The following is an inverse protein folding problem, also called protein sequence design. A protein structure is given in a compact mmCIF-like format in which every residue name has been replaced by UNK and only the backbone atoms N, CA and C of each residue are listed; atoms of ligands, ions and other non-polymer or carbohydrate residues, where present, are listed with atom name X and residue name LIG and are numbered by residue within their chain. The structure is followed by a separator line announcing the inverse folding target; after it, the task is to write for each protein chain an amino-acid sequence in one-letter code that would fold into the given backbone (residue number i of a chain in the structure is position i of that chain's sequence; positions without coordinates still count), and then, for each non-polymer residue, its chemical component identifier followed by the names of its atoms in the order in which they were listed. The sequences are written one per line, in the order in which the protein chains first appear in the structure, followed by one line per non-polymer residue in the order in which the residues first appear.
data_IF_037721400043
#
_entry.id   IF_037721400043
#
_cell.length_a   1.000
_cell.length_b   1.000
_cell.length_c   1.000
_cell.angle_alpha   90.00
_cell.angle_beta   90.00
_cell.angle_gamma   90.00
#
_symmetry.space_group_name_H-M   'P 1'
#
loop_
_entity.id
_entity.type
_entity.pdbx_description
1 polymer ?
#
# COMPACT_ATOMS: atom_id res chain seq x y z
N UNK A 1 -3.66 39.79 -7.94
CA UNK A 1 -2.42 39.63 -8.08
C UNK A 1 -2.34 37.53 -7.89
N UNK A 2 -2.49 36.94 -9.23
CA UNK A 2 -2.78 35.31 -8.70
C UNK A 2 -1.73 34.45 -8.49
N UNK A 3 -0.47 34.58 -8.20
CA UNK A 3 0.63 34.28 -8.39
C UNK A 3 1.34 34.41 -7.16
N UNK A 4 2.03 33.46 -6.10
CA UNK A 4 2.34 33.80 -5.36
C UNK A 4 4.55 33.95 -5.65
N UNK A 5 4.39 34.86 -5.00
CA UNK A 5 6.20 35.91 -4.91
C UNK A 5 7.02 34.84 -4.86
N UNK A 6 6.89 33.84 -4.62
CA UNK A 6 8.07 32.66 -4.46
C UNK A 6 6.83 30.87 -4.31
N UNK A 7 8.15 30.10 -5.33
CA UNK A 7 7.39 28.94 -5.22
C UNK A 7 7.37 28.09 -4.06
N UNK A 8 6.44 27.24 -3.86
CA UNK A 8 6.36 26.54 -2.38
C UNK A 8 7.25 25.42 -2.05
N UNK A 9 8.21 25.40 -1.04
CA UNK A 9 9.64 24.43 -0.74
C UNK A 9 8.94 23.18 -1.42
N UNK A 10 9.65 22.03 -1.30
CA UNK A 10 9.16 21.03 -1.81
C UNK A 10 9.17 20.05 -0.26
N UNK A 11 10.16 20.43 0.60
CA UNK A 11 9.60 19.97 2.08
C UNK A 11 7.97 19.87 2.72
N UNK A 12 7.57 20.97 1.95
CA UNK A 12 6.04 21.39 2.83
C UNK A 12 5.11 20.41 1.39
N UNK A 13 5.47 20.09 0.24
CA UNK A 13 4.42 19.47 -0.76
C UNK A 13 4.80 18.04 -0.80
N UNK A 14 5.51 17.27 -0.16
CA UNK A 14 5.98 15.83 -0.05
C UNK A 14 6.42 15.37 1.22
N UNK A 15 5.79 14.26 1.27
CA UNK A 15 5.93 13.30 2.75
C UNK A 15 7.63 13.00 3.27
N UNK A 16 7.53 13.25 4.11
CA UNK A 16 9.02 13.90 4.36
C UNK A 16 9.69 12.65 5.83
N UNK A 17 9.30 11.54 5.52
CA UNK A 17 9.41 10.71 6.06
C UNK A 17 10.86 10.32 5.97
N UNK A 18 11.35 9.52 4.91
CA UNK A 18 12.79 10.20 3.99
C UNK A 18 13.87 11.06 4.83
N UNK A 19 13.67 12.04 5.20
CA UNK A 19 14.42 13.27 5.52
C UNK A 19 14.11 12.90 7.29
N UNK A 20 13.38 12.52 7.45
CA UNK A 20 13.59 12.25 9.16
C UNK A 20 14.02 10.90 9.84
N UNK A 21 14.06 10.34 9.21
CA UNK A 21 14.71 8.96 8.82
C UNK A 21 16.07 8.96 8.86
N UNK A 22 16.62 9.75 7.74
CA UNK A 22 17.87 10.06 7.96
C UNK A 22 18.68 11.72 9.12
N UNK A 23 17.67 12.08 9.46
CA UNK A 23 17.92 12.74 10.57
C UNK A 23 18.08 12.13 11.67
N UNK A 24 17.47 11.11 11.93
CA UNK A 24 17.41 10.21 12.77
C UNK A 24 19.00 8.72 13.03
N UNK A 25 19.16 8.89 11.25
CA UNK A 25 20.30 8.36 11.57
C UNK A 25 21.63 9.21 12.16
N UNK A 26 21.63 10.20 12.35
CA UNK A 26 22.75 10.90 12.29
C UNK A 26 22.62 11.42 14.03
N UNK A 27 21.64 10.72 14.57
CA UNK A 27 21.64 10.55 16.02
C UNK A 27 20.73 11.78 16.71
N UNK A 28 20.49 12.52 15.92
CA UNK A 28 19.72 13.96 15.77
C UNK A 28 18.15 12.99 16.98
N UNK A 29 17.55 13.08 17.65
CA UNK A 29 16.43 12.88 18.73
C UNK A 29 15.18 13.80 18.65
N UNK A 30 15.96 14.86 18.27
CA UNK A 30 14.58 16.24 18.52
C UNK A 30 14.60 16.93 16.92
N UNK A 31 14.07 15.92 16.08
CA UNK A 31 13.50 16.47 14.69
C UNK A 31 12.96 18.05 14.86
N UNK A 32 12.34 18.18 15.58
CA UNK A 32 11.60 19.60 15.56
C UNK A 32 12.19 20.80 16.47
N UNK A 33 13.30 20.27 16.59
CA UNK A 33 14.37 21.38 17.12
C UNK A 33 15.50 22.18 15.65
N UNK A 34 15.09 20.87 14.73
CA UNK A 34 16.28 21.15 13.58
C UNK A 34 16.46 22.87 13.18
N UNK A 35 16.92 23.21 12.61
CA UNK A 35 17.26 24.64 12.13
C UNK A 35 16.94 24.16 10.59
N UNK A 36 15.48 24.34 10.02
CA UNK A 36 15.05 24.09 9.01
C UNK A 36 15.39 25.24 8.57
N UNK A 37 15.51 25.94 6.99
CA UNK A 37 15.12 26.91 6.19
C UNK A 37 13.80 27.36 5.97
N UNK A 38 13.15 26.39 5.95
CA UNK A 38 11.68 26.65 5.86
C UNK A 38 11.15 25.22 6.89
N UNK A 39 10.89 25.15 7.89
CA UNK A 39 10.42 24.09 8.37
C UNK A 39 8.77 23.56 8.11
N UNK A 40 8.98 22.08 8.49
CA UNK A 40 7.08 21.37 7.79
C UNK A 40 6.62 21.41 9.25
N UNK A 41 5.33 21.40 9.23
CA UNK A 41 4.49 21.42 9.99
C UNK A 41 4.41 20.33 11.02
N UNK A 42 4.11 20.46 12.34
CA UNK A 42 4.31 19.49 13.37
C UNK A 42 3.35 18.69 13.07
N UNK A 43 2.45 18.56 12.32
CA UNK A 43 1.25 17.22 12.03
C UNK A 43 2.53 16.51 11.21
N UNK A 44 3.14 16.77 10.12
CA UNK A 44 3.81 16.27 9.18
C UNK A 44 4.87 15.72 9.71
N UNK A 45 5.68 16.48 10.70
CA UNK A 45 6.90 15.38 11.41
C UNK A 45 6.20 14.44 12.39
N UNK A 46 4.98 14.85 12.97
CA UNK A 46 4.54 13.53 13.70
C UNK A 46 3.51 12.18 13.21
N UNK A 47 3.57 12.69 11.95
CA UNK A 47 3.15 11.60 10.51
C UNK A 47 4.34 11.02 10.77
N UNK A 48 5.34 11.45 10.19
CA UNK A 48 6.79 11.14 9.35
C UNK A 48 7.13 9.86 10.77
N UNK A 49 7.16 10.46 11.91
CA UNK A 49 7.58 9.51 13.25
C UNK A 49 6.74 8.24 13.21
N UNK A 50 5.32 8.72 12.98
CA UNK A 50 4.83 7.82 13.43
C UNK A 50 4.47 6.23 12.42
N UNK A 51 4.98 7.08 11.02
CA UNK A 51 5.17 5.97 9.93
C UNK A 51 6.54 4.84 10.25
N UNK A 52 7.37 5.45 10.60
CA UNK A 52 8.97 5.33 10.90
C UNK A 52 8.86 4.20 12.19
N UNK A 53 7.66 4.11 13.20
CA UNK A 53 7.46 2.98 14.07
C UNK A 53 7.19 2.22 13.50
N UNK A 54 5.95 2.54 12.82
CA UNK A 54 4.91 1.19 11.88
C UNK A 54 5.97 0.44 11.43
N UNK A 55 7.16 1.00 10.89
CA UNK A 55 7.86 0.35 9.92
C UNK A 55 9.27 -0.33 10.65
N UNK A 56 9.49 -0.20 11.73
CA UNK A 56 10.19 -0.33 12.94
C UNK A 56 11.69 0.10 12.45
N UNK A 57 11.12 1.05 11.92
CA UNK A 57 12.52 1.93 11.63
C UNK A 57 13.05 2.59 13.21
N UNK A 58 12.53 3.25 14.24
CA UNK A 58 12.26 4.02 14.96
C UNK A 58 11.58 2.86 16.26
N UNK A 59 12.08 3.37 17.22
CA UNK A 59 11.33 2.74 18.51
C UNK A 59 10.40 3.46 18.96
N UNK A 60 9.79 3.33 20.40
CA UNK A 60 8.88 4.07 20.74
C UNK A 60 9.09 4.83 21.69
N UNK A 61 10.85 5.14 21.91
CA UNK A 61 11.32 6.02 22.77
C UNK A 61 11.81 7.61 21.46
N UNK A 62 11.26 7.00 19.84
CA UNK A 62 11.62 7.91 18.67
C UNK A 62 13.05 7.89 18.55
N UNK A 63 14.06 6.48 19.09
CA UNK A 63 15.39 6.21 18.60
C UNK A 63 15.54 5.58 17.53
N UNK A 64 16.30 5.62 16.58
CA UNK A 64 16.49 4.44 15.51
C UNK A 64 17.14 3.39 16.08
N UNK A 65 16.73 2.35 15.32
CA UNK A 65 16.86 0.83 15.50
C UNK A 65 17.83 0.23 14.38
N UNK A 66 18.25 -1.03 14.51
CA UNK A 66 19.40 -1.72 14.08
C UNK A 66 18.58 -1.59 11.74
N UNK A 67 17.19 -1.77 12.43
CA UNK A 67 16.11 -1.69 11.13
C UNK A 67 16.37 -0.73 10.61
N UNK A 68 16.18 0.92 11.06
CA UNK A 68 16.31 1.96 10.55
C UNK A 68 17.65 2.56 9.65
N UNK A 69 18.55 1.89 10.45
CA UNK A 69 20.51 2.05 10.24
C UNK A 69 20.33 1.30 8.83
N UNK A 70 19.58 0.38 8.88
CA UNK A 70 19.25 -0.49 7.31
C UNK A 70 18.33 0.18 6.33
N UNK A 71 17.68 0.59 6.85
CA UNK A 71 16.58 1.33 5.97
C UNK A 71 16.97 2.91 5.26
N UNK A 72 17.89 3.76 6.04
CA UNK A 72 18.76 4.46 5.44
C UNK A 72 19.83 4.76 4.82
N UNK A 73 20.25 3.47 4.95
CA UNK A 73 21.03 3.17 3.18
C UNK A 73 20.72 3.41 2.34
N UNK A 74 19.65 2.96 1.84
CA UNK A 74 18.66 3.22 0.48
C UNK A 74 18.61 4.31 -0.07
N UNK A 75 18.60 5.01 -0.94
CA UNK A 75 17.98 6.54 -1.69
C UNK A 75 16.24 6.41 -1.83
N UNK A 76 15.80 5.69 -0.82
CA UNK A 76 14.30 5.51 -1.37
C UNK A 76 13.75 5.97 -0.30
N UNK A 77 12.21 6.13 -0.33
CA UNK A 77 11.19 6.31 0.13
C UNK A 77 11.30 5.17 1.37
N UNK A 78 11.51 4.94 2.53
CA UNK A 78 11.70 4.28 3.92
C UNK A 78 10.17 2.63 4.11
N UNK A 79 9.51 3.30 3.12
CA UNK A 79 8.33 1.89 2.42
C UNK A 79 9.14 1.30 1.64
N UNK A 80 9.43 1.82 0.75
CA UNK A 80 10.41 1.25 -0.26
C UNK A 80 11.95 0.25 0.50
N UNK A 81 12.46 1.15 1.19
CA UNK A 81 13.31 0.44 1.67
C UNK A 81 13.07 -0.83 2.41
N UNK A 82 11.85 -0.55 3.37
CA UNK A 82 11.65 -2.04 3.83
C UNK A 82 10.76 -3.23 3.11
N UNK A 83 10.18 -2.72 2.22
CA UNK A 83 10.48 -3.72 1.03
C UNK A 83 11.08 -4.55 0.54
N UNK A 84 12.89 -4.04 0.44
CA UNK A 84 13.78 -4.81 -0.41
C UNK A 84 14.27 -5.46 0.93
N UNK A 85 14.22 -4.61 1.95
CA UNK A 85 14.92 -5.68 3.36
C UNK A 85 14.35 -6.53 3.41
N UNK A 86 12.83 -6.78 3.81
CA UNK A 86 12.07 -8.37 3.56
C UNK A 86 12.47 -9.07 2.29
N UNK A 87 12.46 -8.21 1.35
CA UNK A 87 12.99 -8.87 0.07
C UNK A 87 14.26 -9.93 0.47
N UNK A 88 14.84 -9.21 0.67
CA UNK A 88 16.49 -9.76 1.29
C UNK A 88 16.40 -11.08 1.83
N UNK A 89 15.61 -11.04 2.97
CA UNK A 89 15.49 -12.00 4.22
C UNK A 89 14.54 -13.23 3.11
N UNK A 90 13.75 -13.08 2.48
CA UNK A 90 13.24 -14.22 2.05
C UNK A 90 13.88 -15.19 0.55
N UNK A 91 14.97 -14.64 0.20
CA UNK A 91 15.59 -15.06 -1.18
C UNK A 91 15.08 -14.27 -2.47
N UNK A 92 14.37 -13.42 -2.44
CA UNK A 92 13.30 -12.78 -3.22
C UNK A 92 13.96 -11.47 -3.75
N UNK A 93 15.20 -11.09 -3.50
CA UNK A 93 15.88 -9.79 -3.56
C UNK A 93 15.85 -9.18 -5.12
N UNK A 94 15.72 -10.02 -6.29
CA UNK A 94 15.35 -9.34 -7.30
C UNK A 94 14.72 -9.02 -7.93
N UNK A 95 12.99 -9.87 -7.65
CA UNK A 95 11.76 -9.69 -7.83
C UNK A 95 11.48 -8.53 -6.96
N UNK A 96 12.18 -8.62 -5.77
CA UNK A 96 11.59 -7.15 -4.93
C UNK A 96 12.06 -5.61 -5.20
N UNK A 97 12.87 -5.73 -6.23
CA UNK A 97 13.79 -4.74 -6.49
C UNK A 97 13.04 -4.26 -7.46
N UNK A 98 12.80 -4.83 -8.77
CA UNK A 98 11.64 -5.13 -10.11
C UNK A 98 10.66 -4.53 -9.60
N UNK A 99 9.76 -4.97 -8.18
CA UNK A 99 8.46 -4.67 -7.81
C UNK A 99 8.60 -2.81 -6.65
N UNK A 100 9.68 -2.63 -6.68
CA UNK A 100 10.20 -1.30 -5.74
C UNK A 100 10.49 -0.44 -7.18
N UNK A 101 10.67 -0.89 -8.20
CA UNK A 101 11.24 -0.11 -8.98
C UNK A 101 9.78 0.46 -10.02
N UNK A 102 8.67 -0.71 -9.92
CA UNK A 102 7.34 -0.16 -10.50
C UNK A 102 6.84 0.60 -9.90
N UNK A 103 6.84 0.69 -8.52
CA UNK A 103 5.94 0.92 -7.28
C UNK A 103 6.35 2.29 -7.20
N UNK A 104 7.81 2.68 -7.67
CA UNK A 104 8.37 4.25 -7.35
C UNK A 104 8.17 4.87 -8.14
N UNK A 105 7.90 4.73 -9.92
CA UNK A 105 7.66 5.07 -10.77
C UNK A 105 6.15 5.61 -11.25
N UNK A 106 6.07 6.31 -11.04
CA UNK A 106 4.06 7.24 -11.42
C UNK A 106 3.68 6.55 -12.43
N UNK A 107 2.35 6.36 -13.14
CA UNK A 107 1.32 6.01 -14.10
C UNK A 107 2.43 4.92 -15.19
N UNK A 108 2.63 4.01 -14.68
CA UNK A 108 2.98 3.07 -15.94
C UNK A 108 2.07 2.73 -17.26
N UNK A 109 0.72 3.13 -16.63
CA UNK A 109 -0.71 2.38 -17.15
C UNK A 109 -1.30 3.69 -18.20
N UNK A 110 -1.49 3.16 -19.17
CA UNK A 110 -2.62 4.57 -20.11
C UNK A 110 -4.01 3.85 -19.52
N UNK A 111 -4.59 4.89 -18.51
CA UNK A 111 -6.09 5.04 -18.21
C UNK A 111 -6.82 4.65 -19.39
N UNK A 112 -8.32 4.01 -18.58
CA UNK A 112 -9.00 4.31 -19.45
C UNK A 112 -10.04 5.14 -19.67
N UNK A 113 -10.11 6.07 -19.07
CA UNK A 113 -10.53 7.52 -19.38
C UNK A 113 -9.49 8.42 -20.45
N UNK A 114 -8.58 7.75 -21.06
CA UNK A 114 -8.01 8.37 -22.06
C UNK A 114 -8.59 8.61 -23.23
N UNK A 115 -8.32 9.65 -23.74
CA UNK A 115 -9.13 10.46 -25.22
C UNK A 115 -9.05 8.76 -26.28
N UNK A 116 -8.14 8.20 -26.47
CA UNK A 116 -8.36 7.17 -27.17
C UNK A 116 -9.50 5.93 -27.15
N UNK A 117 -9.31 6.06 -25.84
CA UNK A 117 -10.29 5.06 -25.16
C UNK A 117 -11.71 5.20 -24.54
N UNK A 118 -12.13 6.73 -24.56
CA UNK A 118 -12.88 7.43 -24.09
C UNK A 118 -13.81 7.20 -24.90
N UNK A 119 -15.67 7.07 -24.48
CA UNK A 119 -16.75 7.45 -25.11
C UNK A 119 -16.85 9.10 -25.21
N UNK A 120 -16.78 9.43 -26.98
CA UNK A 120 -17.42 11.08 -26.74
C UNK A 120 -18.75 10.87 -26.13
N UNK A 121 -19.28 12.24 -25.42
CA UNK A 121 -20.22 12.94 -24.92
C UNK A 121 -21.01 13.75 -26.29
N UNK A 122 -21.56 13.19 -26.87
CA UNK A 122 -22.24 14.31 -28.14
C UNK A 122 -23.11 15.13 -27.45
N UNK A 123 -24.35 16.07 -27.62
CA UNK A 123 -24.98 16.64 -27.37
C UNK A 123 -26.66 15.77 -28.21
N UNK A 124 -27.43 16.15 -26.99
CA UNK A 124 -28.77 15.52 -28.05
C UNK A 124 -29.24 15.39 -28.73
N UNK A 125 -29.15 16.34 -29.50
CA UNK A 125 -29.44 16.97 -31.13
C UNK A 125 -28.80 16.41 -32.26
N UNK A 126 -27.25 15.41 -31.72
CA UNK A 126 -26.66 14.85 -32.47
C UNK A 126 -26.58 14.02 -33.75
N UNK A 127 -26.99 14.08 -34.47
CA UNK A 127 -27.13 13.10 -36.05
C UNK A 127 -26.22 12.15 -35.90
N UNK A 128 -26.12 11.15 -35.72
CA UNK A 128 -25.15 9.92 -36.16
C UNK A 128 -24.69 9.61 -37.79
N UNK A 129 -23.12 10.28 -37.77
CA UNK A 129 -23.10 9.90 -38.76
C UNK A 129 -22.64 8.18 -39.50
N UNK A 130 -21.94 8.23 -40.63
CA UNK A 130 -21.21 6.95 -41.10
C UNK A 130 -19.80 7.03 -40.38
N UNK A 131 -19.46 8.02 -40.56
CA UNK A 131 -17.97 8.35 -39.77
C UNK A 131 -17.71 7.89 -38.49
N UNK A 132 -19.04 8.11 -37.32
CA UNK A 132 -19.48 8.04 -36.03
C UNK A 132 -19.18 6.54 -35.82
N UNK A 133 -19.52 5.39 -36.56
CA UNK A 133 -20.17 4.55 -36.42
C UNK A 133 -19.26 4.00 -36.61
N UNK A 134 -18.38 4.49 -37.83
CA UNK A 134 -16.47 3.23 -37.75
C UNK A 134 -15.81 4.10 -36.91
N UNK A 135 -15.91 4.99 -36.21
CA UNK A 135 -15.03 5.50 -35.16
C UNK A 135 -15.20 4.41 -34.15
N UNK A 136 -16.35 4.44 -33.19
CA UNK A 136 -17.30 3.70 -32.20
C UNK A 136 -17.19 2.52 -32.60
N UNK A 137 -16.83 1.68 -34.00
CA UNK A 137 -16.28 0.34 -34.00
C UNK A 137 -14.59 0.39 -33.51
N UNK A 138 -14.33 1.43 -33.92
CA UNK A 138 -12.56 1.39 -34.08
C UNK A 138 -12.40 1.18 -32.30
N UNK A 139 -13.27 2.36 -31.87
CA UNK A 139 -12.93 2.40 -29.94
C UNK A 139 -13.21 1.43 -29.27
N UNK A 140 -14.58 0.63 -29.70
CA UNK A 140 -14.66 -0.61 -29.49
C UNK A 140 -13.85 -1.81 -29.38
N UNK A 141 -13.38 -1.64 -30.44
CA UNK A 141 -11.96 -2.73 -30.57
C UNK A 141 -10.62 -2.57 -30.03
N UNK A 142 -10.40 -1.34 -29.67
CA UNK A 142 -9.75 -0.75 -28.59
C UNK A 142 -9.48 -0.96 -27.32
N UNK A 143 -10.94 -0.66 -26.84
CA UNK A 143 -11.50 -1.69 -24.96
C UNK A 143 -11.25 -2.47 -25.31
N UNK A 144 -11.50 -3.65 -26.30
CA UNK A 144 -11.54 -4.98 -26.20
C UNK A 144 -9.74 -5.06 -26.17
N UNK A 145 -9.17 -4.64 -26.93
CA UNK A 145 -7.71 -4.31 -26.90
C UNK A 145 -6.73 -4.26 -25.43
N UNK A 146 -7.45 -3.18 -24.96
CA UNK A 146 -7.30 -2.60 -23.60
C UNK A 146 -7.67 -4.11 -22.98
N UNK A 147 -8.61 -4.32 -22.34
CA UNK A 147 -8.92 -5.57 -22.19
C UNK A 147 -8.31 -6.58 -21.60
N UNK A 148 -7.89 -7.14 -23.40
CA UNK A 148 -7.26 -8.13 -23.42
C UNK A 148 -5.49 -7.79 -22.80
N UNK A 149 -5.20 -6.72 -22.53
CA UNK A 149 -3.40 -6.45 -22.88
C UNK A 149 -3.41 -6.18 -20.84
N UNK A 150 -4.65 -5.61 -20.33
CA UNK A 150 -4.75 -5.86 -18.81
C UNK A 150 -5.25 -7.31 -18.66
N UNK A 151 -5.36 -8.03 -18.86
CA UNK A 151 -6.05 -9.30 -18.29
C UNK A 151 -4.53 -10.33 -18.63
N UNK A 152 -3.87 -9.89 -19.84
CA UNK A 152 -2.10 -10.26 -20.13
C UNK A 152 -1.51 -10.68 -18.60
N UNK A 153 -1.36 -8.87 -18.69
CA UNK A 153 -0.65 -8.14 -17.21
C UNK A 153 -0.78 -8.69 -16.34
N UNK A 154 -2.25 -9.37 -16.03
CA UNK A 154 -2.63 -9.67 -14.33
C UNK A 154 -2.55 -11.09 -14.53
N UNK A 155 -1.73 -12.45 -15.22
CA UNK A 155 -1.80 -13.80 -15.75
C UNK A 155 -0.92 -14.27 -14.45
N UNK A 156 -0.35 -13.74 -13.78
CA UNK A 156 0.29 -14.26 -12.65
C UNK A 156 -0.24 -14.02 -11.80
N UNK A 157 -1.10 -13.19 -11.15
CA UNK A 157 -2.08 -12.82 -10.21
C UNK A 157 -3.31 -12.12 -10.47
N UNK A 158 -4.75 -12.49 -10.56
CA UNK A 158 -5.48 -11.69 -10.69
C UNK A 158 -6.36 -11.02 -9.59
N UNK A 159 -5.38 -10.77 -8.43
CA UNK A 159 -6.15 -10.00 -7.49
C UNK A 159 -5.14 -8.74 -6.67
N UNK A 160 -3.91 -8.55 -7.36
CA UNK A 160 -2.74 -7.69 -7.31
C UNK A 160 -2.14 -6.78 -8.15
N UNK A 161 -2.78 -5.78 -7.97
CA UNK A 161 -1.91 -4.45 -8.39
C UNK A 161 -0.30 -4.25 -8.70
N UNK A 162 -0.06 -4.61 -7.20
CA UNK A 162 1.27 -4.59 -7.63
C UNK A 162 1.99 -5.87 -8.44
N UNK A 163 1.45 -6.67 -8.34
CA UNK A 163 1.73 -7.75 -8.97
C UNK A 163 1.42 -7.94 -10.49
N UNK A 164 1.11 -7.20 -10.68
CA UNK A 164 0.77 -6.50 -12.19
C UNK A 164 1.30 -5.46 -12.93
N UNK A 165 1.81 -4.49 -11.81
CA UNK A 165 3.15 -3.86 -12.16
C UNK A 165 4.50 -4.40 -12.81
N UNK A 166 4.77 -5.16 -11.63
CA UNK A 166 5.69 -6.12 -11.53
C UNK A 166 5.63 -7.27 -13.22
N UNK A 167 4.34 -7.60 -13.53
CA UNK A 167 4.59 -8.55 -14.65
C UNK A 167 4.68 -7.86 -16.13
N UNK A 168 4.45 -6.18 -16.03
CA UNK A 168 4.59 -5.35 -16.75
C UNK A 168 5.92 -5.10 -17.26
N UNK A 169 6.71 -5.07 -15.47
CA UNK A 169 8.18 -4.27 -15.81
C UNK A 169 8.99 -6.02 -16.56
N UNK A 170 8.70 -6.82 -16.16
CA UNK A 170 9.22 -7.96 -16.52
C UNK A 170 8.80 -8.68 -17.84
N UNK A 171 7.80 -8.29 -18.59
CA UNK A 171 7.39 -8.80 -19.97
C UNK A 171 7.83 -7.55 -20.64
N UNK A 172 8.11 -6.15 -20.36
CA UNK A 172 9.10 -5.50 -20.90
C UNK A 172 10.80 -5.51 -21.44
N UNK A 173 11.00 -6.05 -20.45
CA UNK A 173 12.24 -6.97 -20.41
C UNK A 173 12.69 -7.60 -21.17
N UNK A 174 11.62 -8.45 -21.68
CA UNK A 174 11.48 -9.74 -22.59
C UNK A 174 10.94 -9.31 -23.91
N UNK A 175 10.68 -7.60 -24.30
CA UNK A 175 10.58 -7.76 -25.51
C UNK A 175 11.74 -7.18 -26.72
N UNK A 176 11.47 -7.66 -27.73
CA UNK A 176 12.41 -7.66 -28.99
C UNK A 176 12.48 -6.04 -29.06
N UNK A 177 11.32 -5.09 -29.43
CA UNK A 177 10.86 -4.06 -29.46
C UNK A 177 9.81 -3.46 -28.52
N UNK A 178 10.74 -2.53 -27.68
CA UNK A 178 9.90 -2.02 -26.35
C UNK A 178 8.96 -0.87 -26.49
N UNK A 179 9.01 -0.27 -27.80
CA UNK A 179 7.88 0.82 -28.24
C UNK A 179 6.90 -0.03 -28.81
N UNK A 180 6.63 -0.64 -29.61
CA UNK A 180 5.66 -1.88 -29.99
C UNK A 180 4.90 -2.69 -28.99
N UNK A 181 6.18 -3.02 -28.02
CA UNK A 181 5.30 -3.83 -26.85
C UNK A 181 4.59 -2.77 -25.96
N UNK A 182 4.97 -1.78 -25.54
CA UNK A 182 4.16 -0.61 -24.88
C UNK A 182 3.14 0.03 -25.45
N UNK A 183 3.19 0.30 -26.61
CA UNK A 183 1.86 0.50 -27.25
C UNK A 183 0.89 -0.81 -27.53
N UNK A 184 0.94 -1.73 -27.95
CA UNK A 184 -0.03 -2.89 -27.63
C UNK A 184 -0.09 -3.24 -26.07
N UNK A 185 0.34 -3.15 -25.19
CA UNK A 185 0.02 -3.50 -24.11
C UNK A 185 -0.66 -2.44 -23.54
N UNK A 186 -0.51 -1.06 -23.66
CA UNK A 186 -1.35 0.27 -23.03
C UNK A 186 -0.15 1.22 -22.09
N UNK A 187 0.60 0.52 -22.20
CA UNK A 187 2.04 1.09 -21.42
C UNK A 187 2.87 2.67 -21.52
N UNK A 188 3.23 3.04 -20.74
CA UNK A 188 3.62 4.58 -21.06
C UNK A 188 5.03 4.16 -21.08
N UNK A 189 6.34 3.88 -22.02
CA UNK A 189 7.21 3.73 -23.12
C UNK A 189 8.53 4.35 -21.59
N UNK A 190 8.22 5.80 -21.70
CA UNK A 190 9.02 6.62 -20.79
C UNK A 190 9.24 5.77 -19.05
N UNK A 191 8.01 5.80 -19.11
CA UNK A 191 7.83 4.87 -17.53
C UNK A 191 8.28 3.87 -16.74
N UNK A 192 8.19 3.17 -18.30
CA UNK A 192 9.27 1.97 -17.87
C UNK A 192 10.57 1.54 -18.61
N UNK A 193 10.73 2.47 -19.29
CA UNK A 193 12.46 3.05 -19.26
C UNK A 193 13.16 3.20 -18.12
N UNK A 194 12.31 4.32 -16.96
CA UNK A 194 12.54 4.82 -15.96
C UNK A 194 12.67 3.96 -15.07
N UNK A 195 11.74 2.73 -14.89
CA UNK A 195 11.77 1.67 -13.45
C UNK A 195 12.30 0.48 -14.21
N UNK A 196 13.31 0.56 -15.24
CA UNK A 196 14.20 -0.40 -15.96
C UNK A 196 15.13 0.23 -15.14
N UNK A 197 15.77 1.55 -15.61
CA UNK A 197 17.30 2.26 -15.02
C UNK A 197 17.53 2.60 -13.25
N UNK A 198 16.00 2.66 -12.60
CA UNK A 198 15.70 2.26 -11.16
C UNK A 198 16.39 0.98 -10.61
N UNK A 199 15.42 0.04 -11.82
CA UNK A 199 15.89 -1.55 -11.14
C UNK A 199 17.42 -1.81 -11.31
N UNK A 200 18.12 -1.35 -12.13
CA UNK A 200 19.50 -1.22 -12.45
C UNK A 200 20.42 -0.91 -11.33
N UNK A 201 20.22 0.34 -10.79
CA UNK A 201 20.85 1.43 -9.86
C UNK A 201 20.12 0.83 -8.25
N UNK A 202 19.25 0.14 -8.39
CA UNK A 202 18.92 -0.18 -6.90
C UNK A 202 19.84 -1.41 -6.59
N UNK A 203 20.15 -2.40 -7.90
CA UNK A 203 20.24 -3.55 -7.66
C UNK A 203 22.02 -3.20 -7.65
N UNK A 204 22.62 -2.32 -8.12
CA UNK A 204 24.18 -2.33 -7.96
C UNK A 204 24.21 -1.39 -6.39
N UNK A 205 22.95 -0.86 -5.75
CA UNK A 205 23.26 -0.73 -4.64
C UNK A 205 23.21 -1.29 -3.69
N UNK A 206 22.39 -2.51 -3.63
CA UNK A 206 21.83 -3.43 -2.90
C UNK A 206 23.04 -4.44 -2.96
N UNK A 207 23.56 -4.26 -4.00
CA UNK A 207 24.75 -5.80 -3.80
C UNK A 207 26.07 -4.73 -3.45
N UNK A 208 26.36 -3.53 -3.17
CA UNK A 208 27.04 -2.56 -2.70
C UNK A 208 27.10 -2.92 -1.02
N UNK A 209 25.97 -2.63 -0.75
CA UNK A 209 25.73 -2.64 0.87
C UNK A 209 25.69 -4.07 1.25
N UNK A 210 25.10 -5.02 0.73
CA UNK A 210 24.90 -5.99 0.92
C UNK A 210 25.80 -7.28 -0.03
N UNK A 211 26.68 -7.74 -0.02
CA UNK A 211 28.07 -8.80 -1.33
C UNK A 211 26.95 -10.21 -0.60
N UNK A 212 26.79 -10.83 -1.55
CA UNK A 212 26.11 -11.98 -1.55
C UNK A 212 24.80 -12.07 -1.71
N UNK A 213 24.17 -10.97 -1.49
CA UNK A 213 22.17 -11.12 -1.17
C UNK A 213 21.49 -11.01 -2.37
N UNK A 214 22.63 -10.54 -3.60
CA UNK A 214 22.00 -10.54 -5.02
C UNK A 214 23.38 -11.20 -6.34
N UNK A 215 22.76 -12.05 -6.98
CA UNK A 215 24.24 -11.95 -7.92
C UNK A 215 24.33 -11.06 -8.94
N UNK A 216 24.99 -10.97 -10.24
CA UNK A 216 24.76 -9.97 -11.14
C UNK A 216 23.56 -9.67 -11.15
N UNK A 217 23.54 -8.46 -12.20
CA UNK A 217 22.26 -7.90 -12.58
C UNK A 217 21.63 -8.78 -13.87
N UNK A 218 20.40 -9.39 -13.78
CA UNK A 218 20.14 -10.14 -15.01
C UNK A 218 18.25 -9.37 -15.45
N UNK A 219 18.76 -8.36 -16.74
CA UNK A 219 17.41 -7.66 -17.00
C UNK A 219 16.02 -8.76 -16.60
N UNK A 220 16.36 -9.83 -17.52
CA UNK A 220 15.06 -10.93 -17.77
C UNK A 220 14.88 -11.73 -16.50
N UNK A 221 13.89 -11.57 -15.84
CA UNK A 221 13.80 -12.37 -14.76
C UNK A 221 12.95 -13.93 -15.17
N UNK A 222 12.79 -14.79 -14.51
CA UNK A 222 12.04 -16.01 -15.07
C UNK A 222 10.71 -15.40 -14.38
N UNK A 223 10.14 -16.23 -14.54
CA UNK A 223 8.22 -16.24 -13.57
C UNK A 223 8.41 -16.89 -12.76
N UNK A 224 8.03 -15.90 -11.28
CA UNK A 224 7.91 -16.49 -9.81
C UNK A 224 7.00 -17.46 -9.67
N UNK A 225 7.93 -18.38 -8.66
CA UNK A 225 6.77 -19.93 -8.62
C UNK A 225 5.16 -18.88 -7.27
N UNK A 226 4.55 -19.92 -7.18
CA UNK A 226 3.56 -19.62 -6.67
C UNK A 226 3.72 -18.70 -5.13
N UNK A 227 4.81 -19.43 -4.68
CA UNK A 227 5.21 -19.46 -3.33
C UNK A 227 5.72 -18.10 -3.23
N UNK A 228 6.95 -17.61 -4.08
CA UNK A 228 7.75 -16.23 -4.39
C UNK A 228 6.56 -15.04 -4.39
N UNK A 229 5.39 -15.50 -5.29
CA UNK A 229 3.93 -14.90 -5.48
C UNK A 229 3.72 -13.93 -3.85
N UNK A 230 3.40 -15.49 -3.39
CA UNK A 230 2.57 -14.91 -1.68
C UNK A 230 3.79 -14.15 -1.25
N UNK A 231 5.01 -14.52 -0.86
CA UNK A 231 6.28 -13.52 -0.27
C UNK A 231 6.07 -12.16 -1.19
N UNK A 232 5.99 -11.99 -2.57
CA UNK A 232 6.30 -10.47 -2.75
C UNK A 232 4.72 -9.69 -2.24
N UNK A 233 3.52 -10.39 -2.42
CA UNK A 233 2.36 -9.69 -1.73
C UNK A 233 2.73 -9.20 -0.44
N UNK A 234 3.47 -9.93 0.47
CA UNK A 234 3.86 -10.11 2.15
C UNK A 234 4.92 -9.06 2.09
N UNK A 235 5.74 -8.70 1.24
CA UNK A 235 6.60 -7.69 1.07
C UNK A 235 5.98 -6.54 0.99
N UNK A 236 5.06 -6.31 -0.11
CA UNK A 236 4.39 -5.25 -0.08
C UNK A 236 3.39 -4.43 1.06
N UNK A 237 2.39 -5.50 1.09
CA UNK A 237 2.25 -5.37 2.67
C UNK A 237 2.93 -4.79 4.16
N UNK A 238 3.93 -5.54 3.44
CA UNK A 238 5.00 -4.61 5.18
C UNK A 238 5.24 -2.87 4.96
N UNK A 239 5.56 -2.59 3.31
CA UNK A 239 6.15 -1.64 3.05
C UNK A 239 4.97 -0.57 3.56
N UNK A 240 3.51 -1.18 3.26
CA UNK A 240 2.01 -0.46 3.69
C UNK A 240 1.53 -0.63 4.56
N UNK A 241 2.09 -1.24 6.13
CA UNK A 241 1.15 -1.77 6.92
C UNK A 241 0.58 -1.15 7.62
N UNK A 242 0.42 0.37 7.50
CA UNK A 242 -0.32 1.63 8.05
C UNK A 242 -1.79 1.86 6.88
N UNK A 243 -1.46 1.46 6.01
CA UNK A 243 -2.31 1.62 4.74
C UNK A 243 -3.33 0.12 4.34
N UNK A 244 -4.16 -0.03 5.30
CA UNK A 244 -4.82 -1.11 5.37
C UNK A 244 -6.23 -0.79 4.95
N UNK A 245 -7.11 -1.62 4.43
CA UNK A 245 -8.73 -1.60 4.29
C UNK A 245 -9.67 -2.36 4.66
N UNK A 246 -10.30 -2.49 5.13
CA UNK A 246 -11.04 -4.05 5.91
C UNK A 246 -12.30 -3.27 5.13
N UNK A 247 -13.00 -4.67 4.57
CA UNK A 247 -14.59 -4.86 3.55
C UNK A 247 -15.69 -4.55 4.97
N UNK A 248 -16.11 -3.77 4.56
CA UNK A 248 -17.24 -2.77 6.22
C UNK A 248 -17.99 -3.55 6.66
N UNK A 249 -18.22 -4.48 5.78
CA UNK A 249 -19.29 -5.91 5.89
C UNK A 249 -18.68 -6.89 6.84
N UNK A 250 -17.38 -7.45 6.79
CA UNK A 250 -16.36 -7.83 7.37
C UNK A 250 -16.01 -7.35 8.93
N UNK A 251 -16.32 -5.81 8.74
CA UNK A 251 -15.53 -5.17 10.16
C UNK A 251 -16.34 -5.33 11.51
N UNK A 252 -15.49 -5.03 12.60
CA UNK A 252 -15.92 -6.04 14.12
C UNK A 252 -17.53 -5.23 14.23
N UNK A 253 -17.63 -4.28 13.51
CA UNK A 253 -18.83 -3.91 13.81
C UNK A 253 -19.41 -3.12 12.32
N UNK A 254 -20.22 -4.45 11.56
CA UNK A 254 -20.48 -3.85 10.11
C UNK A 254 -21.18 -2.55 10.77
N UNK A 255 -21.11 -2.05 9.60
CA UNK A 255 -22.58 -0.80 9.48
C UNK A 255 -23.77 -1.52 8.92
N UNK A 256 -24.89 -0.85 8.65
CA UNK A 256 -25.89 -1.45 8.04
C UNK A 256 -25.75 -0.30 6.67
N UNK A 257 -25.94 -0.59 5.90
CA UNK A 257 -26.11 -0.54 4.18
C UNK A 257 -27.08 -0.78 3.63
N UNK A 258 -27.61 1.13 3.48
CA UNK A 258 -28.45 1.32 2.64
C UNK A 258 -29.18 0.50 1.07
N UNK A 259 -27.64 -0.24 0.78
CA UNK A 259 -28.31 -1.28 -0.13
C UNK A 259 -27.04 -2.29 -0.68
N UNK A 260 -27.30 -3.59 -0.66
CA UNK A 260 -25.88 -4.33 -1.24
C UNK A 260 -25.48 -4.04 -2.28
N UNK A 261 -23.96 -3.69 -2.87
CA UNK A 261 -23.27 -3.62 -3.55
C UNK A 261 -23.02 -4.75 -4.47
N UNK A 262 -23.56 -4.41 -5.57
CA UNK A 262 -23.73 -4.98 -6.88
C UNK A 262 -21.66 -5.32 -7.85
N UNK A 263 -21.12 -4.09 -7.60
CA UNK A 263 -19.92 -4.03 -8.56
C UNK A 263 -19.03 -4.13 -7.02
N UNK A 264 -17.62 -4.26 -7.65
CA UNK A 264 -16.47 -4.34 -6.61
C UNK A 264 -16.42 -3.06 -6.18
N UNK A 265 -16.54 -1.98 -7.24
CA UNK A 265 -16.08 -0.28 -6.88
C UNK A 265 -17.18 -0.17 -5.93
N UNK A 266 -18.55 -0.76 -5.84
CA UNK A 266 -19.61 0.08 -5.05
C UNK A 266 -19.29 -0.54 -3.50
N UNK A 267 -18.39 -1.78 -3.29
CA UNK A 267 -18.29 -1.95 -2.08
C UNK A 267 -17.37 -1.51 -1.07
N UNK A 268 -17.69 -0.88 0.25
CA UNK A 268 -17.29 0.28 1.14
C UNK A 268 -16.43 -0.76 2.02
N UNK A 269 -15.00 0.14 2.27
CA UNK A 269 -13.94 -0.78 2.55
C UNK A 269 -14.10 0.66 4.14
N UNK A 270 -13.29 0.46 4.94
CA UNK A 270 -13.18 0.80 6.25
C UNK A 270 -11.40 0.99 6.22
N UNK A 271 -10.83 2.16 6.23
CA UNK A 271 -9.08 2.19 6.64
C UNK A 271 -8.53 2.49 8.01
N UNK A 272 -7.67 1.98 8.39
CA UNK A 272 -7.19 1.95 9.97
C UNK A 272 -7.07 3.37 10.57
N UNK A 273 -6.74 4.26 9.71
CA UNK A 273 -7.04 5.92 9.54
C UNK A 273 -7.33 6.42 9.05
N UNK A 274 -8.84 7.62 9.08
CA UNK A 274 -9.97 7.85 8.92
C UNK A 274 -9.55 8.32 7.41
N UNK A 275 -10.60 8.61 6.42
CA UNK A 275 -10.47 8.99 4.98
C UNK A 275 -10.63 10.42 5.15
N UNK A 276 -11.25 10.95 6.43
CA UNK A 276 -12.08 12.17 6.64
C UNK A 276 -11.48 12.96 7.52
N UNK A 277 -11.34 14.20 7.48
CA UNK A 277 -10.63 14.73 9.31
C UNK A 277 -11.83 15.78 9.13
N UNK A 278 -12.13 16.03 10.46
CA UNK A 278 -13.49 16.75 10.89
C UNK A 278 -14.87 16.01 10.76
N UNK A 279 -15.71 16.35 11.68
CA UNK A 279 -17.38 15.72 12.11
C UNK A 279 -17.54 15.42 10.78
N UNK A 280 -18.55 14.54 10.85
CA UNK A 280 -19.27 13.73 9.92
C UNK A 280 -20.25 14.85 9.12
N UNK A 281 -21.08 15.05 8.02
CA UNK A 281 -22.15 16.01 7.78
C UNK A 281 -23.16 15.30 8.35
N UNK A 282 -24.38 16.01 9.10
CA UNK A 282 -25.32 15.75 9.36
C UNK A 282 -26.55 14.71 8.69
N UNK A 283 -26.05 15.31 7.34
CA UNK A 283 -26.45 14.26 6.22
C UNK A 283 -26.09 12.73 6.06
N UNK A 284 -26.94 11.85 6.19
CA UNK A 284 -26.63 10.24 6.66
C UNK A 284 -25.97 9.90 5.39
N UNK A 285 -26.20 10.10 3.96
CA UNK A 285 -25.62 9.57 2.80
C UNK A 285 -24.03 9.92 2.80
N UNK A 286 -24.20 11.69 2.84
CA UNK A 286 -22.54 12.56 2.85
C UNK A 286 -21.86 11.51 3.79
N UNK A 287 -22.60 11.57 5.13
CA UNK A 287 -21.71 11.00 6.23
C UNK A 287 -21.50 9.34 6.05
N UNK A 288 -22.05 8.82 5.07
CA UNK A 288 -21.56 7.34 4.81
C UNK A 288 -19.94 7.44 3.33
N UNK A 289 -20.57 8.85 2.54
CA UNK A 289 -19.30 9.42 1.59
C UNK A 289 -18.03 9.54 2.16
N UNK A 290 -18.29 10.18 3.42
CA UNK A 290 -16.67 10.38 4.57
C UNK A 290 -16.33 9.68 5.36
N UNK A 291 -17.07 8.50 5.47
CA UNK A 291 -16.53 7.19 6.25
C UNK A 291 -16.06 6.31 5.43
N UNK A 292 -16.59 5.87 4.24
CA UNK A 292 -16.23 5.15 3.03
C UNK A 292 -15.02 5.12 2.25
N UNK A 293 -14.23 4.06 1.90
CA UNK A 293 -13.42 4.21 0.58
C UNK A 293 -13.97 3.36 -0.13
N UNK A 294 -14.00 3.16 -0.83
CA UNK A 294 -14.42 2.37 -2.45
C UNK A 294 -13.30 1.58 -3.23
N UNK A 295 -13.27 0.62 -3.69
CA UNK A 295 -12.20 0.45 -4.89
C UNK A 295 -11.86 1.58 -6.04
N UNK A 296 -10.59 1.97 -6.79
CA UNK A 296 -10.47 2.57 -7.93
C UNK A 296 -10.57 1.70 -9.59
N UNK A 297 -11.29 1.94 -10.21
CA UNK A 297 -11.48 1.58 -11.02
C UNK A 297 -10.99 0.76 -12.11
N UNK A 298 -9.80 1.20 -11.58
CA UNK A 298 -8.46 0.95 -13.04
C UNK A 298 -7.86 -0.47 -11.88
N UNK A 299 -8.07 -0.81 -10.42
CA UNK A 299 -7.66 -1.81 -10.18
C UNK A 299 -8.23 -3.66 -10.52
N UNK A 300 -7.16 -4.37 -10.41
CA UNK A 300 -7.42 -6.04 -10.95
C UNK A 300 -9.34 -6.45 -9.47
N UNK A 301 -8.99 -5.84 -8.94
CA UNK A 301 -9.79 -6.15 -7.88
C UNK A 301 -11.49 -5.30 -8.82
N UNK A 302 -11.23 -4.64 -9.34
CA UNK A 302 -13.14 -4.13 -9.68
C UNK A 302 -13.45 -4.92 -10.25
N UNK A 303 -12.77 -5.92 -11.28
CA UNK A 303 -13.63 -7.09 -12.13
C UNK A 303 -13.85 -8.37 -11.23
N UNK A 304 -13.87 -8.52 -9.78
CA UNK A 304 -14.00 -9.52 -9.46
C UNK A 304 -15.38 -9.26 -8.53
N UNK A 305 -16.03 -10.32 -8.37
CA UNK A 305 -17.49 -10.19 -8.11
C UNK A 305 -17.80 -10.10 -6.34
N UNK A 306 -18.01 -8.80 -5.55
CA UNK A 306 -18.50 -8.79 -4.45
C UNK A 306 -18.05 -9.40 -3.50
N UNK A 307 -18.82 -10.74 -3.51
CA UNK A 307 -18.28 -11.75 -2.29
C UNK A 307 -17.04 -12.62 -2.40
N UNK A 308 -16.50 -12.37 -4.12
CA UNK A 308 -15.25 -12.84 -4.00
C UNK A 308 -14.25 -11.70 -3.23
N UNK A 309 -14.51 -10.52 -2.98
CA UNK A 309 -13.51 -9.60 -2.64
C UNK A 309 -12.77 -9.97 -1.42
N UNK A 310 -11.52 -9.62 -1.31
CA UNK A 310 -10.89 -9.74 -0.14
C UNK A 310 -11.08 -8.89 1.48
N UNK A 311 -11.10 -9.41 2.42
CA UNK A 311 -11.53 -8.95 3.63
C UNK A 311 -10.39 -7.28 4.14
N UNK A 312 -9.16 -8.03 3.83
CA UNK A 312 -7.92 -6.97 3.97
C UNK A 312 -7.57 -6.62 2.72
N UNK A 313 -7.34 -5.17 2.46
CA UNK A 313 -6.85 -5.28 1.18
C UNK A 313 -5.44 -3.75 1.77
N UNK A 314 -4.38 -3.98 0.85
CA UNK A 314 -3.58 -2.91 1.25
C UNK A 314 -3.50 -1.97 -0.25
N UNK A 315 -3.36 -0.51 0.05
CA UNK A 315 -3.57 0.71 -0.85
C UNK A 315 -2.14 1.26 -0.86
N UNK A 316 -1.81 2.35 -1.68
CA UNK A 316 -0.91 3.05 -1.83
C UNK A 316 -1.16 4.95 -1.60
N UNK A 317 -2.45 4.71 -1.75
CA UNK A 317 -3.01 5.88 -1.54
C UNK A 317 -4.55 6.22 -1.64
N UNK A 318 -5.10 7.22 -1.08
CA UNK A 318 -6.51 7.75 -1.39
C UNK A 318 -6.78 8.70 -2.32
N UNK A 319 -7.93 8.66 -3.23
CA UNK A 319 -7.68 9.81 -4.23
C UNK A 319 -9.20 10.39 -3.78
N UNK A 320 -9.82 11.67 -3.90
CA UNK A 320 -11.06 12.11 -3.55
C UNK A 320 -11.42 12.57 -5.23
N UNK A 321 -12.11 12.79 -5.89
CA UNK A 321 -12.44 13.57 -6.80
C UNK A 321 -12.83 15.08 -6.24
N UNK A 322 -12.70 15.63 -7.31
CA UNK A 322 -13.05 16.98 -7.28
C UNK A 322 -14.21 17.25 -7.53
N UNK A 323 -15.18 18.00 -7.04
CA UNK A 323 -16.64 18.41 -6.90
C UNK A 323 -16.90 18.87 -8.39
N UNK A 324 -17.56 18.47 -9.18
CA UNK A 324 -17.67 19.10 -10.67
C UNK A 324 -18.62 20.52 -10.23
N UNK A 325 -18.06 21.78 -10.97
CA UNK A 325 -18.61 22.82 -10.58
C UNK A 325 -20.33 23.01 -10.43
N UNK A 326 -20.98 22.26 -11.31
CA UNK A 326 -22.40 22.11 -11.34
C UNK A 326 -23.18 20.72 -10.85
N UNK A 327 -22.39 20.21 -9.33
CA UNK A 327 -22.93 19.34 -8.48
C UNK A 327 -22.05 19.16 -6.97
N UNK A 328 -22.76 19.75 -6.21
CA UNK A 328 -22.82 19.74 -4.64
C UNK A 328 -22.26 18.29 -3.91
N UNK A 329 -22.44 17.31 -4.69
CA UNK A 329 -22.81 15.76 -4.12
C UNK A 329 -21.26 15.49 -4.02
N UNK A 330 -21.31 15.23 -2.54
CA UNK A 330 -20.10 14.29 -1.82
C UNK A 330 -19.95 13.18 -2.85
N UNK A 331 -18.41 13.74 -3.70
CA UNK A 331 -17.24 12.16 -4.34
C UNK A 331 -16.80 10.99 -3.34
N UNK A 332 -16.75 10.28 -4.24
CA UNK A 332 -16.48 8.84 -3.29
C UNK A 332 -15.11 9.14 -3.32
N UNK A 333 -14.35 8.08 -2.28
CA UNK A 333 -12.81 8.67 -1.86
C UNK A 333 -12.37 6.75 -2.35
N UNK A 334 -11.67 6.91 -3.87
CA UNK A 334 -11.23 5.54 -4.28
C UNK A 334 -10.13 5.47 -3.51
N UNK A 335 -9.77 4.42 -3.83
CA UNK A 335 -8.48 3.52 -3.17
C UNK A 335 -7.60 2.87 -4.39
N UNK A 336 -6.28 3.23 -4.22
CA UNK A 336 -5.59 2.80 -5.24
C UNK A 336 -5.04 1.50 -4.57
N UNK A 337 -5.69 -0.14 -4.72
CA UNK A 337 -5.44 -0.83 -4.37
C UNK A 337 -3.87 -1.46 -4.84
N UNK A 338 -3.72 -2.31 -4.04
CA UNK A 338 -1.99 -2.85 -4.35
C UNK A 338 -1.89 -4.50 -4.14
N UNK A 339 -2.50 -4.74 -2.88
CA UNK A 339 -2.18 -6.38 -2.98
C UNK A 339 -3.55 -6.88 -1.56
N UNK A 340 -4.27 -7.98 -1.62
CA UNK A 340 -5.24 -8.27 -0.62
C UNK A 340 -3.78 -8.67 0.45
N UNK A 341 -4.42 -8.90 1.87
CA UNK A 341 -3.61 -9.30 2.40
C UNK A 341 -4.54 -10.41 3.48
N UNK A 342 -4.03 -11.66 4.15
CA UNK A 342 -4.39 -12.12 5.18
C UNK A 342 -4.23 -11.94 6.51
N UNK A 343 -5.44 -12.15 7.64
CA UNK A 343 -5.41 -11.58 8.98
C UNK A 343 -4.02 -12.44 9.56
N UNK A 344 -3.59 -13.92 9.07
CA UNK A 344 -1.95 -14.33 9.54
C UNK A 344 -1.21 -13.37 9.34
N UNK A 345 -0.80 -13.27 7.89
CA UNK A 345 -0.01 -12.17 7.13
C UNK A 345 -0.11 -10.87 8.16
N UNK A 346 -1.04 -10.23 8.41
CA UNK A 346 -0.80 -8.90 9.30
C UNK A 346 -0.59 -8.85 10.36
N UNK A 347 -0.96 -10.39 11.47
CA UNK A 347 -0.64 -10.30 12.47
C UNK A 347 1.15 -10.81 12.65
N UNK A 348 2.23 -11.43 11.69
CA UNK A 348 2.99 -11.69 11.27
C UNK A 348 3.89 -10.24 11.52
N UNK A 349 3.47 -9.18 10.09
CA UNK A 349 4.54 -8.36 9.61
C UNK A 349 4.12 -6.83 10.73
N UNK A 350 3.15 -6.64 11.59
CA UNK A 350 3.09 -5.92 12.48
C UNK A 350 3.35 -6.38 14.05
N UNK A 351 3.71 -7.22 13.90
CA UNK A 351 4.44 -8.25 15.20
C UNK A 351 5.57 -6.90 15.89
N UNK A 352 5.48 -6.72 17.34
CA UNK A 352 6.68 -5.62 17.65
C UNK A 352 6.19 -4.81 17.13
N UNK A 353 5.35 -3.81 16.64
CA UNK A 353 4.62 -2.35 16.10
C UNK A 353 3.92 -2.43 16.95
N UNK A 354 3.27 -1.04 17.05
CA UNK A 354 2.35 0.10 17.72
C UNK A 354 1.19 -0.25 17.05
N UNK A 355 0.56 -1.02 15.98
CA UNK A 355 -0.47 -1.11 15.16
C UNK A 355 -0.85 -2.88 15.98
N UNK A 356 -0.21 -3.53 16.45
CA UNK A 356 -0.73 -4.64 17.20
C UNK A 356 -0.69 -4.83 18.33
N UNK A 357 -1.97 -5.29 18.80
CA UNK A 357 -2.90 -5.20 20.47
C UNK A 357 -2.64 -6.54 20.50
N UNK A 358 -2.70 -6.83 21.68
CA UNK A 358 -3.15 -8.35 22.10
C UNK A 358 -4.31 -8.49 23.06
N UNK A 359 -5.29 -9.15 23.40
CA UNK A 359 -6.41 -8.95 24.11
C UNK A 359 -5.98 -10.09 25.36
N UNK A 360 -7.01 -10.58 26.25
CA UNK A 360 -7.00 -10.87 27.27
C UNK A 360 -6.37 -13.28 26.72
N UNK A 361 -6.20 -13.44 27.32
CA UNK A 361 -6.08 -15.01 27.06
C UNK A 361 -7.33 -16.12 26.82
N UNK A 362 -7.12 -16.38 26.44
CA UNK A 362 -8.50 -17.66 25.78
C UNK A 362 -7.57 -18.64 25.75
N UNK A 363 -9.08 -19.74 26.52
CA UNK A 363 -8.88 -20.91 26.94
C UNK A 363 -7.93 -21.36 28.16
N UNK A 364 -6.99 -22.34 27.84
CA UNK A 364 -6.12 -22.89 28.80
C UNK A 364 -5.02 -22.12 29.05
N UNK A 365 -4.45 -21.62 29.93
CA UNK A 365 -3.15 -20.73 30.43
C UNK A 365 -2.12 -21.80 31.18
N UNK A 366 -0.78 -22.06 30.39
CA UNK A 366 0.05 -23.07 31.12
C UNK A 366 1.35 -21.71 31.74
N UNK A 367 1.35 -22.12 33.05
CA UNK A 367 2.35 -21.48 33.78
C UNK A 367 4.00 -21.35 33.31
N UNK A 368 4.71 -21.20 33.09
CA UNK A 368 6.05 -21.33 32.55
C UNK A 368 7.17 -21.03 33.62
N UNK A 369 7.91 -21.60 33.71
CA UNK A 369 9.64 -20.98 34.41
C UNK A 369 9.64 -19.97 34.45
N UNK A 370 10.08 -19.23 35.69
CA UNK A 370 10.60 -17.85 35.74
C UNK A 370 11.95 -17.64 35.53
N UNK A 371 11.82 -16.42 34.34
CA UNK A 371 12.81 -16.18 33.45
C UNK A 371 13.21 -14.82 34.40
N UNK A 372 14.59 -14.72 35.27
CA UNK A 372 15.11 -13.12 35.55
C UNK A 372 13.62 -12.47 36.70
N UNK A 373 13.00 -13.96 37.67
CA UNK A 373 12.36 -13.68 38.54
C UNK A 373 10.81 -12.91 37.65
N UNK A 374 11.17 -12.88 37.10
CA UNK A 374 9.48 -12.50 35.98
C UNK A 374 8.54 -13.81 35.39
N UNK A 375 7.44 -13.80 36.06
CA UNK A 375 6.28 -14.67 35.89
C UNK A 375 6.51 -15.13 34.36
N UNK A 376 5.87 -15.58 33.60
CA UNK A 376 5.62 -16.65 32.35
C UNK A 376 4.11 -17.39 32.21
N UNK A 377 3.99 -17.26 30.95
CA UNK A 377 2.72 -17.96 31.02
C UNK A 377 2.76 -17.94 29.00
N UNK A 378 2.25 -19.21 28.80
CA UNK A 378 1.57 -19.71 27.37
C UNK A 378 0.56 -19.58 27.67
N UNK A 379 0.05 -19.09 26.56
CA UNK A 379 -2.07 -18.89 26.08
C UNK A 379 -2.17 -18.82 24.77
N UNK A 380 -3.09 -18.73 24.75
CA UNK A 380 -3.95 -18.44 23.06
C UNK A 380 -4.28 -16.99 23.23
N UNK A 381 -4.04 -16.16 22.65
CA UNK A 381 -4.32 -14.82 22.34
C UNK A 381 -4.89 -14.35 21.07
N UNK A 382 -6.05 -13.35 21.11
CA UNK A 382 -6.64 -12.82 19.95
C UNK A 382 -5.94 -11.48 19.56
N UNK A 383 -5.16 -11.12 18.57
CA UNK A 383 -4.57 -10.38 18.03
C UNK A 383 -5.37 -9.09 17.38
N UNK A 384 -5.42 -7.94 17.89
CA UNK A 384 -6.20 -7.18 16.87
C UNK A 384 -5.00 -5.94 16.19
N UNK A 385 -5.43 -5.51 14.93
CA UNK A 385 -4.78 -4.52 14.31
C UNK A 385 -5.41 -3.52 14.75
N UNK A 386 -4.49 -2.30 15.47
CA UNK A 386 -5.21 -0.82 15.80
C UNK A 386 -4.69 0.06 14.82
N UNK A 387 -5.58 0.93 14.53
CA UNK A 387 -5.57 2.12 14.03
C UNK A 387 -4.85 3.43 15.07
N UNK A 388 -5.13 4.20 14.91
CA UNK A 388 -5.51 5.64 16.11
C UNK A 388 -6.16 4.80 17.27
N UNK A 389 -5.65 5.56 18.42
CA UNK A 389 -6.30 5.61 19.49
C UNK A 389 -7.76 5.90 19.93
N UNK A 390 -8.48 4.56 20.35
CA UNK A 390 -10.23 5.52 20.55
C UNK A 390 -11.03 4.42 19.72
N UNK A 391 -9.91 3.87 18.03
CA UNK A 391 -10.49 2.78 17.70
C UNK A 391 -10.87 1.28 18.16
N UNK A 392 -12.17 0.50 17.76
CA UNK A 392 -11.90 -0.59 18.19
C UNK A 392 -10.85 -1.36 17.09
N UNK A 393 -9.96 -1.95 17.79
CA UNK A 393 -9.00 -2.65 16.83
C UNK A 393 -9.81 -4.27 15.79
N UNK A 394 -9.36 -4.12 15.08
CA UNK A 394 -9.50 -5.32 14.22
C UNK A 394 -9.27 -6.57 13.98
N UNK A 395 -10.04 -7.73 14.60
CA UNK A 395 -9.63 -8.58 15.49
C UNK A 395 -8.74 -9.81 14.53
N UNK A 396 -8.00 -10.14 14.70
CA UNK A 396 -7.03 -11.25 13.89
C UNK A 396 -7.24 -12.20 14.25
N UNK A 397 -7.01 -13.20 13.28
CA UNK A 397 -6.83 -14.72 13.89
C UNK A 397 -5.96 -15.12 15.27
N UNK A 398 -6.47 -15.93 16.17
CA UNK A 398 -5.80 -16.24 17.20
C UNK A 398 -4.31 -16.67 17.35
N UNK A 399 -3.68 -16.93 18.06
CA UNK A 399 -2.31 -17.27 18.29
C UNK A 399 -1.75 -17.76 19.96
N UNK A 400 -0.65 -18.81 19.37
CA UNK A 400 -0.62 -19.18 20.61
C UNK A 400 0.83 -18.10 21.60
N UNK A 401 0.78 -17.70 22.37
CA UNK A 401 2.11 -17.22 22.71
C UNK A 401 2.73 -17.10 24.22
N UNK A 402 3.66 -16.96 24.26
CA UNK A 402 4.37 -16.86 25.60
C UNK A 402 4.44 -14.98 26.30
N UNK A 403 4.20 -14.81 27.22
CA UNK A 403 3.84 -13.56 27.83
C UNK A 403 5.01 -13.63 29.18
N UNK A 404 5.04 -12.07 29.45
CA UNK A 404 5.85 -12.21 30.47
C UNK A 404 5.85 -11.18 30.84
N UNK A 405 5.09 -10.76 32.55
CA UNK A 405 4.99 -9.97 33.29
C UNK A 405 5.81 -9.17 33.58
N UNK A 406 5.98 -7.73 33.05
CA UNK A 406 6.96 -6.81 33.13
C UNK A 406 6.40 -6.11 34.94
N UNK A 407 7.12 -4.99 35.26
CA UNK A 407 6.81 -4.43 36.60
C UNK A 407 5.49 -3.03 36.48
N UNK A 408 4.68 -3.91 37.38
CA UNK A 408 3.49 -3.07 37.06
C UNK A 408 2.40 -3.72 37.19
N UNK A 409 2.52 -5.04 36.59
CA UNK A 409 1.33 -5.77 36.50
C UNK A 409 1.00 -6.56 35.42
N UNK A 410 1.63 -5.90 34.17
CA UNK A 410 1.40 -5.92 33.22
C UNK A 410 1.74 -7.10 32.23
N UNK A 411 1.14 -7.81 31.21
CA UNK A 411 1.57 -9.07 30.16
C UNK A 411 2.21 -8.49 29.06
N UNK A 412 2.96 -8.47 28.60
CA UNK A 412 3.83 -8.43 27.31
C UNK A 412 4.30 -9.91 26.65
N UNK A 413 3.82 -10.19 25.37
CA UNK A 413 4.09 -11.01 24.48
C UNK A 413 5.82 -10.77 24.20
N UNK A 414 6.16 -11.87 24.84
CA UNK A 414 7.89 -12.31 24.36
C UNK A 414 8.33 -12.69 23.36
N UNK A 415 7.21 -14.44 23.09
CA UNK A 415 7.57 -14.23 21.30
C UNK A 415 5.72 -15.04 21.15
N UNK A 416 5.71 -15.13 19.75
CA UNK A 416 4.65 -15.89 18.98
C UNK A 416 5.06 -17.39 18.86
N UNK A 417 4.23 -17.95 19.36
CA UNK A 417 4.62 -19.87 19.32
C UNK A 417 4.17 -19.90 18.07
N UNK A 418 4.85 -20.06 17.01
CA UNK A 418 4.43 -20.91 15.30
C UNK A 418 5.01 -22.12 15.22
#
# INVERSE_FOLDING_TARGET
RDFEEYAEPEILRTPIEGVVLQLKSMDLQHVVNFPFPTPPDRASLAKAEKLLTYLGAIDQAGKITATGRELSAYPLTPRFSRMLLIGQAHNVTAYAIALVATLAVPDIFIPENHPDLATPVHSEDHIQTASDNIEATAREKRRKDYNTAHATLSRWDRSSDALKLLTALCAYAYASDTEVFCSSMFLRSKALKEASQLREQLSAIVRTHKPGSLGSYVAQLAQPSSTELKVLKQIVAAGFIDQIAIRADLSPSPPSLARKPKRAIDVPYLTLSPSHIGPYSPDEKEAELQRFVYLHPSSVLARTAPPNLPRYVVFSHLQRASPAVASSAATRVRMHALTPVSGLQLAALAAGTPLLEYGKPIGKIETLERLDGAERRECWVVPALVGEKGKAGWPLPAKRVVQRRKGGGEWSVERVIG
#
